data_IF_501069953938
#
_entry.id   IF_501069953938
#
_cell.length_a   1.000
_cell.length_b   1.000
_cell.length_c   1.000
_cell.angle_alpha   90.00
_cell.angle_beta   90.00
_cell.angle_gamma   90.00
#
_symmetry.space_group_name_H-M   'P 1'
#
loop_
_entity.id
_entity.type
_entity.pdbx_description
1 polymer ?
#
# COMPACT_ATOMS: atom_id res chain seq x y z
N UNK A 1 -0.56 19.75 5.51
CA UNK A 1 -0.83 21.14 5.51
C UNK A 1 -2.10 20.79 5.81
N UNK A 2 -2.64 21.07 7.22
CA UNK A 2 -4.41 21.91 7.74
C UNK A 2 -3.51 22.40 8.82
N UNK A 3 -3.92 23.38 8.72
CA UNK A 3 -3.76 24.52 9.85
C UNK A 3 -5.24 24.57 9.59
N UNK A 4 -5.70 24.62 11.83
CA UNK A 4 -6.54 25.39 11.70
C UNK A 4 -6.99 24.97 12.93
N UNK A 5 -6.70 25.49 14.50
CA UNK A 5 -6.94 25.50 15.66
C UNK A 5 -6.79 26.46 16.34
N UNK A 6 -7.21 27.76 16.35
CA UNK A 6 -7.13 29.33 17.21
C UNK A 6 -8.90 28.79 17.79
N UNK A 7 -9.03 28.50 19.01
CA UNK A 7 -8.93 29.47 20.36
C UNK A 7 -9.16 30.95 20.30
N UNK A 8 -10.51 30.67 20.17
CA UNK A 8 -11.91 31.98 20.27
C UNK A 8 -12.71 31.57 21.48
N UNK A 9 -12.67 32.14 22.68
CA UNK A 9 -13.87 32.26 23.49
C UNK A 9 -14.80 33.10 23.02
N UNK A 10 -16.06 32.70 23.40
CA UNK A 10 -17.65 33.67 23.65
C UNK A 10 -18.70 33.01 24.70
N UNK A 11 -18.63 34.26 25.57
CA UNK A 11 -19.04 33.12 26.46
C UNK A 11 -20.84 33.33 26.93
N UNK A 12 -21.85 33.07 27.41
CA UNK A 12 -22.92 32.77 27.25
C UNK A 12 -24.19 33.86 27.68
N UNK A 13 -24.97 33.85 26.93
CA UNK A 13 -26.23 35.02 27.51
C UNK A 13 -27.52 34.96 26.66
N UNK A 14 -28.99 34.53 27.50
CA UNK A 14 -30.11 34.88 27.37
C UNK A 14 -30.87 35.15 26.28
N UNK A 15 -31.73 34.54 25.44
CA UNK A 15 -33.19 35.49 25.52
C UNK A 15 -34.57 34.17 25.23
N UNK A 16 -35.32 34.05 26.35
CA UNK A 16 -36.86 34.39 26.35
C UNK A 16 -37.44 32.73 25.13
N UNK A 17 -38.31 31.89 25.94
CA UNK A 17 -39.26 31.45 25.03
C UNK A 17 -40.15 32.58 23.90
N UNK A 18 -40.91 31.01 23.38
CA UNK A 18 -42.48 31.93 22.25
C UNK A 18 -42.91 30.49 21.96
N UNK A 19 -43.92 29.84 22.16
CA UNK A 19 -44.73 28.93 21.39
C UNK A 19 -44.81 27.74 21.94
N UNK A 20 -45.68 27.03 22.87
CA UNK A 20 -46.11 26.00 23.61
C UNK A 20 -47.29 25.99 22.54
N UNK A 21 -47.68 25.98 21.53
CA UNK A 21 -49.30 26.31 20.55
C UNK A 21 -49.35 25.73 19.28
N UNK A 22 -47.91 24.34 19.04
CA UNK A 22 -48.18 23.99 17.38
C UNK A 22 -48.24 22.64 17.38
N UNK A 23 -47.94 21.57 19.06
CA UNK A 23 -47.70 20.23 19.01
C UNK A 23 -48.78 19.75 18.64
N UNK A 24 -50.30 19.78 18.45
CA UNK A 24 -51.36 19.08 18.63
C UNK A 24 -51.97 18.00 17.41
N UNK A 25 -51.00 19.07 16.02
CA UNK A 25 -51.98 18.51 14.79
C UNK A 25 -50.61 17.83 13.58
N UNK A 26 -49.72 17.05 14.34
CA UNK A 26 -48.37 16.32 13.47
C UNK A 26 -48.24 15.12 14.20
N UNK A 27 -48.58 14.67 15.14
CA UNK A 27 -48.62 13.37 15.59
C UNK A 27 -48.95 12.23 14.88
N UNK A 28 -50.43 12.60 13.65
CA UNK A 28 -50.65 11.09 13.37
C UNK A 28 -50.07 11.04 11.77
N UNK A 29 -49.49 12.36 11.23
CA UNK A 29 -48.78 11.85 9.88
C UNK A 29 -47.26 11.19 10.06
N UNK A 30 -46.88 11.22 11.50
CA UNK A 30 -45.60 10.60 11.66
C UNK A 30 -45.43 9.07 11.73
N UNK A 31 -46.57 8.38 12.21
CA UNK A 31 -46.61 7.08 12.02
C UNK A 31 -46.91 6.42 10.74
N UNK A 32 -47.82 7.15 9.80
CA UNK A 32 -47.57 6.31 8.48
C UNK A 32 -46.41 6.79 7.80
N UNK A 33 -46.05 7.99 7.68
CA UNK A 33 -44.59 8.09 7.03
C UNK A 33 -43.38 7.30 7.86
N UNK A 34 -42.97 6.67 8.89
CA UNK A 34 -42.33 5.95 9.26
C UNK A 34 -42.28 4.14 9.07
N UNK A 35 -43.76 3.73 8.90
CA UNK A 35 -44.28 2.97 8.26
C UNK A 35 -44.06 2.79 6.91
N UNK A 36 -44.47 3.28 6.00
CA UNK A 36 -44.17 4.04 4.83
C UNK A 36 -42.62 3.72 4.27
N UNK A 37 -41.67 4.27 5.33
CA UNK A 37 -40.67 4.13 4.48
C UNK A 37 -39.48 2.86 5.01
N UNK A 38 -40.00 2.34 6.44
CA UNK A 38 -40.38 1.09 6.54
C UNK A 38 -40.15 -0.29 5.21
N UNK A 39 -41.60 0.04 4.69
CA UNK A 39 -41.82 -1.40 4.03
C UNK A 39 -41.65 -0.84 2.26
N UNK A 40 -40.62 0.56 1.97
CA UNK A 40 -40.09 0.95 0.83
C UNK A 40 -39.18 0.29 0.80
N UNK A 41 -38.17 0.53 2.47
CA UNK A 41 -36.91 -0.23 2.00
C UNK A 41 -36.91 -1.85 1.79
N UNK A 42 -38.52 -2.62 2.14
CA UNK A 42 -38.56 -3.73 1.84
C UNK A 42 -39.33 -4.56 0.62
N UNK A 43 -39.09 -3.47 0.11
CA UNK A 43 -40.54 -3.74 -1.58
C UNK A 43 -39.51 -3.17 -2.76
N UNK A 44 -38.23 -2.43 -2.63
CA UNK A 44 -37.68 -1.90 -3.69
C UNK A 44 -37.00 -3.23 -4.38
N UNK A 45 -37.29 -3.10 -5.86
CA UNK A 45 -36.15 -3.99 -6.64
C UNK A 45 -34.85 -4.08 -6.58
N UNK A 46 -33.87 -4.73 -6.02
CA UNK A 46 -33.04 -4.63 -5.52
C UNK A 46 -32.15 -4.29 -7.23
N UNK A 47 -31.39 -2.84 -7.07
CA UNK A 47 -30.56 -2.53 -7.89
C UNK A 47 -29.29 -3.61 -7.89
N UNK A 48 -28.67 -3.40 -8.85
CA UNK A 48 -27.63 -4.78 -9.39
C UNK A 48 -26.72 -4.00 -8.40
N UNK A 49 -25.96 -2.91 -7.91
CA UNK A 49 -25.64 -2.36 -6.80
C UNK A 49 -25.68 -2.32 -5.44
N UNK A 50 -26.72 -3.07 -4.82
CA UNK A 50 -26.49 -3.45 -3.36
C UNK A 50 -26.55 -5.17 -2.95
N UNK A 51 -25.17 -5.68 -3.18
CA UNK A 51 -25.01 -6.79 -2.79
C UNK A 51 -23.68 -6.19 -2.49
N UNK A 52 -23.55 -5.59 -1.21
CA UNK A 52 -22.33 -5.36 -0.38
C UNK A 52 -22.09 -7.16 -0.09
N UNK A 53 -20.94 -7.65 -0.29
CA UNK A 53 -20.77 -9.11 0.83
C UNK A 53 -20.68 -8.37 2.41
N UNK A 54 -21.87 -8.15 3.29
CA UNK A 54 -21.85 -8.36 4.25
C UNK A 54 -20.89 -9.12 4.99
N UNK A 55 -19.79 -8.79 4.93
CA UNK A 55 -18.39 -9.69 5.44
C UNK A 55 -18.13 -9.34 6.98
N UNK A 56 -18.68 -8.22 7.34
CA UNK A 56 -18.46 -7.47 8.37
C UNK A 56 -18.78 -8.11 9.99
N UNK A 57 -19.79 -9.03 10.24
CA UNK A 57 -19.42 -10.27 11.06
C UNK A 57 -19.12 -12.09 10.28
N UNK A 58 -18.31 -12.00 9.45
CA UNK A 58 -18.00 -13.25 8.82
C UNK A 58 -16.73 -14.09 9.62
N UNK A 59 -17.04 -15.43 9.75
CA UNK A 59 -15.69 -16.53 10.31
C UNK A 59 -14.62 -16.33 8.98
N UNK A 60 -13.57 -16.60 9.49
CA UNK A 60 -12.51 -16.99 8.76
C UNK A 60 -13.02 -17.98 7.55
N UNK A 61 -13.66 -18.87 7.82
CA UNK A 61 -13.72 -20.05 7.13
C UNK A 61 -14.84 -19.39 5.94
N UNK A 62 -15.67 -18.78 6.03
CA UNK A 62 -17.04 -17.78 5.33
C UNK A 62 -15.45 -16.93 4.35
N UNK A 63 -15.32 -16.39 4.70
CA UNK A 63 -14.20 -15.63 3.78
C UNK A 63 -13.25 -15.88 2.72
N UNK A 64 -13.12 -17.08 3.11
CA UNK A 64 -11.73 -18.39 2.40
C UNK A 64 -12.75 -18.97 1.32
N UNK A 65 -13.81 -19.25 1.87
CA UNK A 65 -14.77 -20.20 0.80
C UNK A 65 -15.20 -18.71 -0.61
N UNK A 66 -15.64 -17.69 0.10
CA UNK A 66 -15.71 -16.76 -0.56
C UNK A 66 -14.87 -16.04 -1.56
N UNK A 67 -13.40 -16.04 -1.20
CA UNK A 67 -12.14 -15.98 -1.85
C UNK A 67 -11.56 -16.66 -3.26
N UNK A 68 -12.73 -18.09 -3.04
CA UNK A 68 -12.96 -18.96 -4.22
C UNK A 68 -12.92 -18.50 -5.65
N UNK A 69 -14.85 -17.40 -5.50
CA UNK A 69 -15.30 -16.66 -6.12
C UNK A 69 -14.78 -15.15 -6.57
N UNK A 70 -13.60 -15.03 -7.15
CA UNK A 70 -12.93 -13.78 -7.24
C UNK A 70 -13.63 -12.72 -7.91
N UNK A 71 -14.43 -11.90 -7.14
CA UNK A 71 -15.18 -10.36 -7.25
C UNK A 71 -14.82 -9.35 -6.61
N UNK A 72 -14.94 -8.25 -6.89
CA UNK A 72 -14.33 -7.18 -6.34
C UNK A 72 -15.45 -6.96 -4.87
N UNK A 73 -17.09 -7.50 -4.93
CA UNK A 73 -17.72 -7.39 -3.77
C UNK A 73 -17.00 -8.26 -2.81
N UNK A 74 -16.25 -9.35 -3.16
CA UNK A 74 -15.83 -10.18 -1.85
C UNK A 74 -14.71 -9.63 -1.35
N UNK A 75 -13.70 -9.83 -2.37
CA UNK A 75 -12.08 -8.90 -1.52
C UNK A 75 -13.18 -7.50 -1.02
N UNK A 76 -13.41 -6.20 -1.33
CA UNK A 76 -13.73 -5.34 -0.76
C UNK A 76 -14.72 -5.41 0.77
N UNK A 77 -15.41 -6.62 0.54
CA UNK A 77 -16.39 -7.01 1.85
C UNK A 77 -14.97 -7.78 2.84
N UNK A 78 -14.16 -8.37 2.13
CA UNK A 78 -12.99 -9.38 2.92
C UNK A 78 -12.10 -7.99 4.00
N UNK A 79 -11.97 -6.81 2.85
CA UNK A 79 -10.62 -5.61 3.26
C UNK A 79 -11.51 -4.83 4.69
N UNK A 80 -12.54 -4.83 4.26
CA UNK A 80 -13.46 -4.32 5.60
C UNK A 80 -13.12 -4.86 7.00
N UNK A 81 -13.62 -6.56 6.79
CA UNK A 81 -13.85 -6.99 7.91
C UNK A 81 -12.15 -7.08 7.94
N UNK A 82 -10.91 -7.38 7.40
CA UNK A 82 -9.68 -7.17 8.14
C UNK A 82 -9.50 -6.40 8.75
N UNK A 83 -9.74 -5.09 8.31
CA UNK A 83 -9.71 -3.34 9.20
C UNK A 83 -10.16 -3.80 10.50
N UNK A 84 -10.91 -4.33 10.42
CA UNK A 84 -11.65 -4.44 11.84
C UNK A 84 -11.73 -5.58 12.42
N UNK A 85 -10.52 -6.67 12.09
CA UNK A 85 -10.05 -7.72 12.92
C UNK A 85 -9.34 -7.58 13.74
N UNK A 86 -9.17 -8.67 15.26
CA UNK A 86 -8.21 -8.48 16.15
C UNK A 86 -7.16 -9.55 15.68
N UNK A 87 -6.24 -9.28 16.47
CA UNK A 87 -4.92 -10.03 16.17
C UNK A 87 -5.17 -11.82 15.88
N UNK A 88 -6.10 -12.19 16.75
CA UNK A 88 -6.68 -13.77 16.83
C UNK A 88 -7.32 -14.23 15.52
N UNK A 89 -8.00 -13.03 15.21
CA UNK A 89 -8.99 -13.41 13.59
C UNK A 89 -7.77 -13.30 12.59
N UNK A 90 -6.96 -12.35 12.46
CA UNK A 90 -5.76 -11.91 11.44
C UNK A 90 -5.25 -13.80 11.16
N UNK A 91 -4.97 -14.00 12.51
CA UNK A 91 -3.66 -15.77 12.62
C UNK A 91 -5.07 -16.43 11.77
N UNK A 92 -6.04 -16.75 12.22
CA UNK A 92 -6.72 -17.60 11.94
C UNK A 92 -6.99 -17.74 10.42
N UNK A 93 -7.51 -16.73 9.85
CA UNK A 93 -7.35 -16.34 8.41
C UNK A 93 -6.12 -17.00 7.81
N UNK A 94 -4.84 -16.54 8.59
CA UNK A 94 -3.27 -16.92 7.17
C UNK A 94 -3.39 -18.25 7.81
N UNK A 95 -3.32 -19.24 8.83
CA UNK A 95 -3.38 -20.28 9.42
C UNK A 95 -4.50 -21.25 8.03
N UNK A 96 -5.71 -20.27 7.60
CA UNK A 96 -6.64 -21.11 6.99
C UNK A 96 -6.18 -20.80 5.48
N UNK A 97 -4.68 -20.78 5.19
CA UNK A 97 -4.36 -20.44 3.55
C UNK A 97 -4.69 -19.14 2.95
N UNK A 98 -5.31 -17.78 3.65
CA UNK A 98 -6.19 -17.02 3.24
C UNK A 98 -5.25 -15.87 2.23
N UNK A 99 -3.76 -15.74 2.75
CA UNK A 99 -2.94 -15.06 1.98
C UNK A 99 -2.75 -15.89 0.99
N UNK A 100 -2.82 -17.28 0.79
CA UNK A 100 -2.26 -18.37 -0.39
C UNK A 100 -3.10 -17.67 -1.24
N UNK A 101 -4.51 -18.02 -0.74
CA UNK A 101 -5.82 -17.38 -2.01
C UNK A 101 -5.55 -15.73 -2.19
N UNK A 102 -4.73 -15.19 -2.09
CA UNK A 102 -5.27 -13.95 -2.31
C UNK A 102 -3.52 -13.48 -3.34
N UNK A 103 -2.68 -13.90 -2.84
CA UNK A 103 -1.25 -14.20 -3.79
C UNK A 103 -1.45 -14.97 -5.06
N UNK A 104 -2.20 -15.99 -5.10
CA UNK A 104 -2.52 -16.55 -6.14
C UNK A 104 -3.61 -15.89 -7.13
N UNK A 105 -4.64 -15.50 -6.62
CA UNK A 105 -5.36 -14.24 -7.02
C UNK A 105 -4.67 -13.37 -8.00
N UNK A 106 -4.01 -12.89 -7.24
CA UNK A 106 -3.06 -12.17 -8.04
C UNK A 106 -2.20 -12.39 -9.00
N UNK A 107 -1.46 -13.46 -8.99
CA UNK A 107 -0.75 -14.32 -9.79
C UNK A 107 -1.44 -14.21 -11.27
N UNK A 108 -2.54 -15.26 -11.09
CA UNK A 108 -3.64 -15.54 -12.13
C UNK A 108 -4.69 -14.22 -12.72
N UNK A 109 -4.06 -13.49 -12.36
CA UNK A 109 -5.41 -11.41 -12.67
C UNK A 109 -3.88 -10.68 -13.49
N UNK A 110 -2.52 -11.40 -12.82
CA UNK A 110 -1.38 -10.44 -12.93
C UNK A 110 -1.39 -11.20 -14.85
N UNK A 111 -1.05 -12.49 -15.20
CA UNK A 111 -0.29 -12.93 -16.53
C UNK A 111 -1.42 -12.91 -17.79
N UNK A 112 -2.87 -12.33 -17.42
CA UNK A 112 -3.40 -12.02 -18.61
C UNK A 112 -3.71 -11.32 -19.47
N UNK A 113 -2.94 -9.68 -18.94
CA UNK A 113 -3.14 -8.68 -19.37
C UNK A 113 -4.29 -8.23 -18.71
N UNK A 114 -4.74 -6.74 -18.47
CA UNK A 114 -6.08 -6.42 -17.95
C UNK A 114 -6.51 -6.24 -19.21
N UNK A 115 -7.42 -6.99 -19.90
CA UNK A 115 -8.66 -7.21 -20.81
C UNK A 115 -9.58 -6.51 -19.95
N UNK A 116 -9.91 -6.20 -19.26
CA UNK A 116 -11.41 -4.98 -19.25
C UNK A 116 -10.74 -4.24 -17.91
N UNK A 117 -11.54 -3.44 -17.53
CA UNK A 117 -11.70 -2.50 -16.40
C UNK A 117 -12.03 -3.21 -15.01
N UNK A 118 -13.07 -4.28 -15.21
CA UNK A 118 -13.35 -5.18 -14.20
C UNK A 118 -12.15 -5.83 -13.77
N UNK A 119 -11.18 -6.25 -14.51
CA UNK A 119 -10.54 -7.10 -13.75
C UNK A 119 -8.87 -6.25 -13.52
N UNK A 120 -8.90 -5.24 -14.08
CA UNK A 120 -8.33 -3.83 -12.91
C UNK A 120 -8.70 -3.43 -11.66
N UNK A 121 -10.10 -3.12 -11.48
CA UNK A 121 -10.49 -3.06 -10.11
C UNK A 121 -10.43 -4.55 -9.43
N UNK A 122 -10.76 -5.60 -9.82
CA UNK A 122 -10.48 -6.99 -8.90
C UNK A 122 -9.09 -6.60 -8.44
N UNK A 123 -8.16 -6.71 -9.38
CA UNK A 123 -6.36 -6.65 -8.93
C UNK A 123 -6.21 -5.32 -7.74
N UNK A 124 -6.55 -4.49 -7.96
CA UNK A 124 -6.65 -3.63 -6.88
C UNK A 124 -7.40 -4.12 -5.69
N UNK A 125 -8.30 -3.74 -5.96
CA UNK A 125 -8.94 -4.92 -4.57
C UNK A 125 -8.46 -5.41 -3.95
N UNK A 126 -7.64 -6.58 -4.43
CA UNK A 126 -7.23 -7.77 -3.92
C UNK A 126 -5.77 -7.20 -3.67
N UNK A 127 -5.05 -6.87 -3.75
CA UNK A 127 -3.95 -6.59 -3.43
C UNK A 127 -3.95 -5.58 -2.34
N UNK A 128 -4.88 -4.26 -1.90
CA UNK A 128 -5.79 -3.72 -0.55
C UNK A 128 -5.95 -4.64 0.61
N UNK A 129 -6.39 -6.01 0.11
CA UNK A 129 -6.49 -6.80 1.20
C UNK A 129 -5.31 -7.33 2.00
N UNK A 130 -4.16 -8.00 0.89
CA UNK A 130 -3.08 -8.02 1.26
C UNK A 130 -2.63 -7.19 2.27
N UNK A 131 -2.34 -5.61 2.00
CA UNK A 131 -1.88 -4.09 2.54
C UNK A 131 -2.83 -4.31 3.93
N UNK A 132 -3.87 -4.55 3.84
CA UNK A 132 -4.47 -4.33 5.30
C UNK A 132 -3.90 -5.64 6.07
N UNK A 133 -3.57 -6.75 5.42
CA UNK A 133 -3.12 -7.96 6.43
C UNK A 133 -1.44 -6.92 6.52
N UNK A 134 -1.03 -7.00 5.78
CA UNK A 134 0.50 -6.43 6.00
C UNK A 134 0.74 -5.02 7.13
N UNK A 135 -0.31 -4.58 7.29
CA UNK A 135 -0.57 -3.42 7.93
C UNK A 135 -1.11 -3.57 9.88
N UNK A 136 -1.48 -5.13 9.64
CA UNK A 136 -1.29 -5.58 11.08
C UNK A 136 0.07 -5.78 11.62
N UNK A 137 0.29 -6.21 12.71
CA UNK A 137 1.50 -6.68 13.99
C UNK A 137 1.68 -7.97 13.43
N UNK A 138 0.43 -8.90 13.56
CA UNK A 138 0.66 -10.43 13.61
C UNK A 138 0.28 -10.49 11.75
N UNK A 139 0.02 -9.98 10.69
CA UNK A 139 0.20 -9.84 9.90
C UNK A 139 1.38 -9.72 9.19
N UNK A 140 2.11 -8.89 9.04
CA UNK A 140 3.38 -8.91 8.72
C UNK A 140 4.61 -9.42 9.71
N UNK A 141 4.59 -9.81 10.94
CA UNK A 141 5.31 -10.63 11.19
C UNK A 141 4.91 -12.41 10.94
N UNK A 142 3.87 -12.86 10.61
CA UNK A 142 3.49 -14.01 9.50
C UNK A 142 4.40 -13.82 8.65
N UNK A 143 4.12 -13.14 7.81
CA UNK A 143 4.51 -13.09 6.17
C UNK A 143 6.19 -13.16 6.47
N UNK A 144 6.98 -12.38 7.32
CA UNK A 144 8.71 -12.79 7.46
C UNK A 144 8.92 -14.08 7.92
N UNK A 145 7.98 -14.47 9.14
CA UNK A 145 8.29 -15.57 9.36
C UNK A 145 8.06 -17.05 7.93
N UNK A 146 7.54 -16.91 7.02
CA UNK A 146 7.23 -17.56 6.29
C UNK A 146 7.50 -17.00 4.28
N UNK A 147 8.60 -17.00 4.28
CA UNK A 147 9.54 -16.73 3.08
C UNK A 147 9.08 -16.66 1.70
N UNK A 148 8.17 -17.98 1.72
CA UNK A 148 7.98 -18.14 0.29
C UNK A 148 6.18 -16.66 -0.01
N UNK A 149 5.74 -15.85 0.48
CA UNK A 149 4.77 -15.05 0.44
C UNK A 149 5.56 -14.21 0.01
N UNK A 150 7.13 -13.26 0.29
CA UNK A 150 7.32 -11.99 -0.35
C UNK A 150 7.49 -12.28 -1.74
N UNK A 151 8.34 -13.50 -1.96
CA UNK A 151 8.43 -14.20 -3.39
C UNK A 151 7.41 -13.57 -4.14
N UNK A 152 5.91 -14.85 -3.85
CA UNK A 152 4.83 -14.65 -4.43
C UNK A 152 4.03 -13.36 -4.67
N UNK A 153 4.27 -12.47 -3.48
CA UNK A 153 4.14 -11.27 -3.53
C UNK A 153 4.74 -10.48 -4.83
N UNK A 154 5.96 -10.46 -4.99
CA UNK A 154 7.15 -10.05 -5.87
C UNK A 154 6.26 -10.28 -7.83
N UNK A 155 5.72 -11.81 -7.67
CA UNK A 155 5.29 -11.80 -9.04
C UNK A 155 4.41 -11.20 -9.13
N UNK A 156 3.19 -10.20 -8.34
CA UNK A 156 2.06 -9.58 -8.55
C UNK A 156 2.70 -8.15 -9.60
N UNK A 157 4.27 -8.02 -9.51
CA UNK A 157 5.06 -6.62 -10.03
C UNK A 157 4.59 -7.39 -11.92
N UNK A 158 4.42 -8.31 -12.51
CA UNK A 158 4.27 -8.24 -13.96
C UNK A 158 2.52 -8.26 -14.45
N UNK A 159 2.06 -7.54 -13.85
CA UNK A 159 0.48 -7.02 -14.45
C UNK A 159 1.20 -5.73 -15.10
N UNK A 160 0.08 -5.29 -15.97
CA UNK A 160 0.40 -3.84 -16.40
C UNK A 160 -0.50 -2.79 -15.91
N UNK A 161 -0.90 -3.34 -14.45
CA UNK A 161 -1.86 -1.95 -13.86
C UNK A 161 -0.42 -1.50 -12.77
N UNK A 162 0.01 -0.08 -13.12
CA UNK A 162 0.68 0.87 -12.33
C UNK A 162 0.29 0.74 -10.61
N UNK A 163 -1.12 1.20 -10.20
CA UNK A 163 -1.67 1.26 -9.32
C UNK A 163 -1.27 0.38 -8.59
N UNK A 164 -1.21 -1.51 -8.82
CA UNK A 164 -1.10 -2.69 -8.52
C UNK A 164 0.78 -2.54 -7.89
N UNK A 165 1.33 -2.07 -8.98
CA UNK A 165 3.26 -2.36 -8.97
C UNK A 165 3.13 -1.24 -7.65
N UNK A 166 2.86 -0.18 -7.93
CA UNK A 166 2.92 0.76 -6.89
C UNK A 166 2.24 0.25 -5.26
N UNK A 167 1.38 -0.52 -5.17
CA UNK A 167 1.20 -1.03 -3.54
C UNK A 167 2.35 -1.75 -3.24
N UNK A 168 2.78 -3.33 -4.61
CA UNK A 168 3.41 -3.96 -4.30
C UNK A 168 4.96 -3.61 -3.63
N UNK A 169 5.87 -2.48 -4.22
CA UNK A 169 6.21 -1.98 -3.99
C UNK A 169 6.15 -1.03 -2.78
N UNK A 170 4.85 -0.69 -2.52
CA UNK A 170 5.05 -0.18 -1.01
C UNK A 170 5.10 -1.04 0.26
N UNK A 171 4.65 -1.85 -0.37
CA UNK A 171 4.88 -3.45 0.92
C UNK A 171 6.13 -3.91 1.11
N UNK A 172 6.97 -4.15 -0.25
CA UNK A 172 8.26 -4.17 -0.30
C UNK A 172 9.49 -3.54 0.54
N UNK A 173 8.63 -2.03 0.41
CA UNK A 173 9.48 -0.96 1.31
C UNK A 173 9.32 -1.27 2.89
N UNK A 174 7.84 -1.45 3.18
CA UNK A 174 7.04 -1.78 4.14
C UNK A 174 8.13 -2.98 5.17
N UNK A 175 8.79 -4.12 4.50
CA UNK A 175 9.24 -5.46 4.62
C UNK A 175 10.99 -4.73 5.41
N UNK A 176 11.23 -3.61 4.26
CA UNK A 176 12.59 -3.35 4.51
C UNK A 176 12.87 -2.50 5.32
N UNK A 177 11.66 -1.51 6.06
CA UNK A 177 11.79 -1.10 7.39
C UNK A 177 11.47 -1.86 8.39
N UNK A 178 10.56 -2.86 8.48
CA UNK A 178 9.76 -3.59 9.89
C UNK A 178 11.04 -4.24 10.17
N UNK A 179 11.89 -5.21 9.95
CA UNK A 179 13.11 -5.94 10.19
C UNK A 179 14.11 -6.31 9.19
N UNK A 180 15.32 -6.61 10.19
CA UNK A 180 16.64 -7.12 8.92
C UNK A 180 16.35 -8.37 8.13
N UNK A 181 15.63 -8.99 8.95
CA UNK A 181 15.00 -10.18 8.04
C UNK A 181 13.74 -9.49 6.92
N UNK A 182 12.80 -8.88 7.19
CA UNK A 182 11.96 -8.69 5.91
C UNK A 182 12.87 -7.87 4.95
N UNK A 183 13.74 -7.22 5.53
CA UNK A 183 14.96 -6.56 4.17
C UNK A 183 15.93 -8.31 3.78
N UNK A 184 16.08 -8.47 3.91
CA UNK A 184 16.59 -9.55 3.42
C UNK A 184 15.62 -10.45 2.57
N UNK A 185 14.51 -10.59 3.14
CA UNK A 185 13.62 -11.44 2.38
C UNK A 185 13.12 -9.96 1.27
N UNK A 186 12.91 -9.30 1.04
CA UNK A 186 12.40 -7.85 0.40
C UNK A 186 13.53 -8.32 -0.98
N UNK A 187 14.73 -8.41 -1.00
CA UNK A 187 15.69 -8.44 -1.47
C UNK A 187 16.14 -9.61 -2.37
N UNK A 188 15.85 -10.68 -1.56
CA UNK A 188 15.60 -12.00 -2.09
C UNK A 188 14.64 -12.53 -3.36
N UNK A 189 13.16 -12.00 -3.05
CA UNK A 189 12.31 -11.13 -3.68
C UNK A 189 12.70 -10.88 -5.03
N UNK A 190 12.83 -9.65 -5.11
CA UNK A 190 13.64 -8.97 -6.08
C UNK A 190 14.70 -10.07 -6.93
N UNK A 191 15.37 -10.52 -6.16
CA UNK A 191 16.83 -11.21 -6.76
C UNK A 191 15.65 -12.47 -7.65
N UNK A 192 14.70 -13.29 -7.33
CA UNK A 192 14.07 -14.34 -7.35
C UNK A 192 12.85 -13.97 -8.42
N UNK A 193 12.45 -12.77 -8.18
CA UNK A 193 11.25 -12.14 -9.72
C UNK A 193 12.33 -11.44 -10.96
N UNK A 194 13.61 -10.95 -10.86
CA UNK A 194 15.05 -10.91 -11.98
C UNK A 194 15.29 -12.77 -12.59
N UNK A 195 14.84 -13.86 -11.64
CA UNK A 195 15.33 -15.03 -12.43
C UNK A 195 14.05 -15.27 -13.26
N UNK A 196 13.29 -14.95 -12.76
CA UNK A 196 12.08 -15.43 -13.42
C UNK A 196 11.69 -14.23 -14.92
N UNK A 197 11.94 -13.47 -14.56
CA UNK A 197 11.66 -12.37 -16.22
C UNK A 197 12.85 -12.24 -16.32
N UNK A 198 13.96 -13.23 -16.54
CA UNK A 198 15.10 -13.39 -17.06
C UNK A 198 15.91 -11.74 -17.47
N UNK A 199 15.60 -10.71 -16.27
CA UNK A 199 16.52 -9.69 -16.06
C UNK A 199 17.68 -10.15 -16.06
N UNK A 200 18.34 -8.71 -16.16
CA UNK A 200 20.30 -9.13 -16.22
C UNK A 200 20.50 -8.59 -14.71
N UNK A 201 19.69 -7.49 -14.30
CA UNK A 201 19.57 -7.45 -12.50
C UNK A 201 18.49 -7.18 -11.85
N UNK A 202 18.59 -7.58 -10.22
CA UNK A 202 17.44 -7.15 -9.41
C UNK A 202 16.76 -6.64 -9.16
N UNK A 203 17.30 -5.64 -9.36
CA UNK A 203 17.03 -3.54 -9.35
C UNK A 203 16.40 -3.34 -10.75
N UNK A 204 16.31 -4.20 -12.09
CA UNK A 204 15.80 -3.43 -12.92
C UNK A 204 14.34 -3.43 -13.59
N UNK A 205 13.73 -3.96 -12.65
CA UNK A 205 12.23 -3.77 -12.37
C UNK A 205 11.73 -2.45 -12.00
N UNK A 206 12.56 -2.15 -10.68
CA UNK A 206 12.67 -0.86 -10.26
C UNK A 206 12.84 0.53 -11.23
N UNK A 207 14.32 0.37 -11.93
CA UNK A 207 14.78 1.17 -12.57
C UNK A 207 13.87 1.47 -14.11
N UNK A 208 13.75 -0.26 -14.46
CA UNK A 208 12.15 0.44 -15.83
C UNK A 208 11.14 0.93 -15.32
N UNK A 209 10.70 0.85 -14.63
CA UNK A 209 9.14 1.42 -13.83
C UNK A 209 9.53 3.39 -14.18
N UNK A 210 10.82 3.20 -13.00
CA UNK A 210 11.36 4.66 -13.12
C UNK A 210 11.45 5.66 -14.42
N UNK A 211 11.95 4.62 -15.59
CA UNK A 211 12.36 5.65 -16.56
C UNK A 211 10.84 5.59 -17.27
N UNK A 212 10.36 4.41 -17.15
CA UNK A 212 9.32 4.75 -18.18
C UNK A 212 8.04 5.69 -17.80
N UNK A 213 7.41 5.55 -16.50
CA UNK A 213 6.67 6.44 -15.85
C UNK A 213 6.61 7.93 -16.37
N UNK A 214 5.58 8.67 -16.49
CA UNK A 214 5.83 9.81 -16.33
C UNK A 214 4.49 10.64 -14.72
N UNK A 215 3.62 9.53 -14.33
CA UNK A 215 3.18 9.78 -13.09
C UNK A 215 4.24 10.40 -11.81
N UNK A 216 3.88 11.48 -11.15
CA UNK A 216 4.85 11.65 -10.42
C UNK A 216 4.76 11.25 -8.72
N UNK A 217 3.58 11.31 -8.51
CA UNK A 217 3.32 10.15 -7.28
C UNK A 217 3.91 8.03 -7.28
N UNK A 218 3.76 8.23 -8.30
CA UNK A 218 4.07 6.63 -8.54
C UNK A 218 6.22 6.94 -8.89
N UNK A 219 6.69 7.64 -9.19
CA UNK A 219 8.13 8.31 -9.02
C UNK A 219 8.55 8.37 -7.57
N UNK A 220 7.71 9.04 -6.98
CA UNK A 220 7.97 9.23 -5.47
C UNK A 220 8.38 7.80 -4.80
N UNK A 221 7.01 6.88 -5.08
CA UNK A 221 6.96 5.79 -4.59
C UNK A 221 8.15 4.97 -4.21
N UNK A 222 8.65 4.91 -6.04
CA UNK A 222 9.76 4.06 -6.36
C UNK A 222 11.28 4.69 -5.88
N UNK A 223 11.67 5.69 -5.48
CA UNK A 223 12.29 6.52 -5.01
C UNK A 223 12.49 6.20 -3.40
N UNK A 224 11.09 6.28 -3.12
CA UNK A 224 11.18 5.48 -1.43
C UNK A 224 11.52 4.27 -1.46
N UNK A 225 11.10 3.53 -2.27
CA UNK A 225 11.50 1.88 -2.08
C UNK A 225 13.07 1.82 -2.14
N UNK A 226 13.48 2.64 -3.42
CA UNK A 226 15.44 2.27 -3.48
C UNK A 226 15.96 3.24 -2.02
N UNK A 227 15.37 3.84 -1.04
CA UNK A 227 15.76 4.68 -0.02
C UNK A 227 15.15 3.49 1.13
N UNK A 228 14.28 2.70 0.71
CA UNK A 228 13.58 1.43 2.09
C UNK A 228 15.08 0.26 1.85
N UNK A 229 15.73 0.09 0.79
CA UNK A 229 16.13 -1.09 0.47
C UNK A 229 17.91 -0.57 1.24
N UNK A 230 18.13 1.03 0.68
CA UNK A 230 19.70 1.26 1.34
C UNK A 230 19.61 1.58 2.68
N UNK A 231 18.76 1.97 3.34
CA UNK A 231 17.89 2.49 4.99
C UNK A 231 18.42 1.21 5.38
N UNK A 232 17.23 0.12 5.06
CA UNK A 232 17.15 -1.32 5.68
C UNK A 232 18.72 -2.23 6.04
N UNK A 233 19.98 -2.09 4.58
CA UNK A 233 21.01 -2.57 5.09
C UNK A 233 21.93 -1.90 6.09
N UNK A 234 21.95 -2.77 7.26
CA UNK A 234 22.31 -2.34 8.63
C UNK A 234 24.13 -2.43 8.39
N UNK A 235 24.33 -3.00 7.86
CA UNK A 235 25.92 -3.51 7.49
C UNK A 235 26.55 -2.20 6.29
N UNK A 236 27.35 -1.45 6.34
CA UNK A 236 27.72 -0.31 5.59
C UNK A 236 28.29 -1.01 4.76
N UNK A 237 28.82 -2.51 4.29
CA UNK A 237 29.52 -2.70 2.94
C UNK A 237 28.05 -3.57 2.25
N UNK A 238 27.57 -3.48 2.74
CA UNK A 238 26.18 -4.40 1.93
C UNK A 238 25.73 -2.89 1.55
N UNK A 239 25.61 -1.70 2.15
CA UNK A 239 24.84 -0.74 1.91
C UNK A 239 25.18 -0.06 0.72
N UNK A 240 26.76 0.16 0.86
CA UNK A 240 27.77 0.76 -0.51
C UNK A 240 27.56 -0.23 -1.44
N UNK A 241 27.22 -1.68 -1.39
CA UNK A 241 27.20 -3.10 -2.50
C UNK A 241 26.01 -2.74 -3.10
N UNK A 242 24.97 -2.60 -2.51
CA UNK A 242 23.57 -2.03 -3.08
C UNK A 242 23.33 -1.12 -3.83
N UNK A 243 24.14 0.08 -2.92
CA UNK A 243 24.18 1.44 -3.72
C UNK A 243 24.49 1.35 -5.16
N UNK A 244 26.13 0.78 -5.44
CA UNK A 244 26.74 0.48 -6.26
C UNK A 244 25.78 -0.10 -7.60
N UNK A 245 24.95 -1.29 -7.40
CA UNK A 245 24.52 -1.83 -7.90
C UNK A 245 23.49 -1.10 -8.60
N UNK A 246 22.51 -0.15 -7.87
CA UNK A 246 21.92 0.91 -8.23
C UNK A 246 22.31 2.01 -9.51
N UNK A 247 23.51 2.55 -8.90
CA UNK A 247 24.06 3.13 -9.67
C UNK A 247 25.17 2.31 -11.21
N UNK A 248 25.19 1.05 -11.40
CA UNK A 248 25.49 0.54 -12.05
C UNK A 248 24.52 -0.05 -12.98
N UNK A 249 23.34 -0.35 -12.91
CA UNK A 249 21.68 -0.03 -13.11
C UNK A 249 21.20 1.00 -14.11
N UNK A 250 21.68 2.46 -13.25
CA UNK A 250 21.49 3.56 -13.61
C UNK A 250 22.71 4.05 -14.67
N UNK A 251 23.54 3.85 -14.81
CA UNK A 251 24.47 4.41 -16.18
C UNK A 251 24.19 3.39 -17.39
N UNK A 252 23.37 2.32 -17.22
CA UNK A 252 23.57 1.24 -18.21
C UNK A 252 22.47 1.50 -19.17
N UNK A 253 21.17 1.55 -18.76
CA UNK A 253 20.00 1.71 -19.30
C UNK A 253 19.57 2.75 -19.05
N UNK A 254 19.85 3.89 -18.86
CA UNK A 254 19.64 5.62 -18.57
C UNK A 254 20.05 6.07 -20.08
N UNK A 255 19.57 6.90 -21.02
CA UNK A 255 20.33 7.74 -21.65
C UNK A 255 20.58 8.65 -20.76
N UNK A 256 21.99 9.69 -20.78
CA UNK A 256 21.89 10.25 -19.96
C UNK A 256 21.32 11.76 -19.89
N UNK A 257 20.56 11.82 -21.17
CA UNK A 257 19.97 12.85 -22.08
C UNK A 257 18.20 12.89 -21.22
N UNK A 258 17.73 11.81 -21.10
CA UNK A 258 16.03 11.86 -20.16
C UNK A 258 16.74 12.19 -19.10
N UNK A 259 17.99 12.40 -18.41
CA UNK A 259 18.09 12.96 -16.59
C UNK A 259 17.94 14.31 -16.50
N UNK A 260 18.29 15.04 -17.92
CA UNK A 260 18.34 16.45 -17.79
C UNK A 260 16.88 17.03 -17.54
N UNK A 261 15.60 16.28 -17.89
CA UNK A 261 14.43 16.90 -17.75
C UNK A 261 13.70 17.15 -16.48
N UNK A 262 13.74 18.53 -16.11
CA UNK A 262 13.39 18.63 -15.11
C UNK A 262 12.65 18.29 -13.96
N UNK A 263 11.44 17.19 -14.51
CA UNK A 263 10.92 16.13 -14.13
C UNK A 263 11.59 15.01 -13.15
N UNK A 264 12.75 14.80 -13.49
CA UNK A 264 13.76 14.19 -13.15
C UNK A 264 14.42 14.91 -12.06
N UNK A 265 14.19 15.96 -11.63
CA UNK A 265 14.87 16.85 -10.66
C UNK A 265 15.03 15.85 -9.35
N UNK A 266 14.21 15.50 -8.77
CA UNK A 266 14.64 14.41 -7.26
C UNK A 266 15.13 13.15 -7.69
N UNK A 267 15.11 13.06 -8.39
CA UNK A 267 15.87 11.85 -9.00
C UNK A 267 17.46 12.31 -9.78
N UNK A 268 17.80 13.10 -9.72
CA UNK A 268 18.78 13.88 -10.32
C UNK A 268 19.85 14.20 -8.74
N UNK A 269 19.05 14.90 -8.25
CA UNK A 269 19.18 15.02 -6.63
C UNK A 269 19.48 13.42 -5.55
N UNK A 270 18.62 12.81 -5.85
CA UNK A 270 18.69 11.55 -5.33
C UNK A 270 20.10 10.57 -5.93
N UNK A 271 20.30 10.53 -7.23
CA UNK A 271 21.91 9.96 -7.87
C UNK A 271 23.16 10.85 -7.32
N UNK A 272 22.71 12.43 -7.09
CA UNK A 272 23.63 13.21 -6.73
C UNK A 272 24.00 12.83 -4.76
N UNK A 273 23.10 12.63 -4.53
CA UNK A 273 22.83 12.49 -3.09
C UNK A 273 23.75 10.50 -2.87
N UNK A 274 23.21 9.65 -3.74
CA UNK A 274 23.81 8.79 -4.20
C UNK A 274 25.74 8.81 -4.62
N UNK A 275 25.86 9.54 -4.83
CA UNK A 275 27.44 9.95 -5.99
C UNK A 275 27.90 11.02 -4.93
N UNK A 276 27.23 11.75 -3.90
CA UNK A 276 27.85 12.92 -2.31
C UNK A 276 28.29 11.56 -1.54
N UNK A 277 27.66 11.04 -1.05
CA UNK A 277 27.81 9.70 -0.20
C UNK A 277 28.59 8.69 -0.62
N UNK A 278 28.74 8.62 -2.14
CA UNK A 278 30.35 7.77 -2.06
C UNK A 278 31.61 8.94 -2.20
N UNK A 279 31.50 10.19 -2.78
CA UNK A 279 32.35 10.95 -2.47
C UNK A 279 32.95 12.03 -1.07
N UNK A 280 32.19 11.65 -0.20
CA UNK A 280 32.18 11.70 0.94
C UNK A 280 33.37 10.72 1.94
N UNK A 281 32.81 9.50 1.25
CA UNK A 281 33.45 7.91 2.09
C UNK A 281 35.29 8.51 1.58
N UNK A 282 35.32 8.37 0.66
CA UNK A 282 36.57 8.44 0.10
C UNK A 282 38.18 9.64 0.49
N UNK A 283 36.99 10.60 1.77
CA UNK A 283 37.31 11.33 1.97
C UNK A 283 37.77 11.13 3.79
N UNK A 284 36.86 10.61 4.56
CA UNK A 284 36.47 10.55 5.93
C UNK A 284 36.76 9.07 6.59
N UNK A 285 37.76 8.15 6.74
CA UNK A 285 38.05 7.44 8.21
C UNK A 285 37.92 8.30 9.16
N UNK A 286 36.44 7.99 10.02
CA UNK A 286 36.53 8.56 11.00
C UNK A 286 34.49 8.26 11.36
N UNK A 287 34.17 7.42 12.27
CA UNK A 287 32.82 7.55 12.78
C UNK A 287 32.27 8.57 13.83
N UNK A 288 31.17 9.33 13.52
CA UNK A 288 30.15 9.82 14.70
C UNK A 288 29.19 10.70 14.31
N UNK A 289 27.62 9.87 14.08
CA UNK A 289 26.62 10.83 14.05
C UNK A 289 25.42 10.51 14.66
N UNK A 290 24.85 10.82 15.44
CA UNK A 290 23.87 9.99 15.75
C UNK A 290 22.27 10.83 15.35
N UNK A 291 21.29 10.05 15.66
CA UNK A 291 20.12 10.52 15.05
C UNK A 291 18.73 10.42 15.72
N UNK A 292 18.24 11.51 16.06
CA UNK A 292 17.37 11.35 16.83
C UNK A 292 15.45 11.43 16.03
N UNK A 293 14.57 10.94 16.42
CA UNK A 293 13.80 10.42 16.17
C UNK A 293 12.59 11.27 15.99
N UNK A 294 12.53 12.77 15.34
CA UNK A 294 11.12 13.19 15.27
C UNK A 294 11.36 13.94 14.45
N UNK A 295 11.10 13.99 13.04
CA UNK A 295 11.01 15.10 11.90
C UNK A 295 9.75 13.85 10.46
N UNK A 296 8.69 14.50 10.50
CA UNK A 296 8.11 14.24 9.82
C UNK A 296 8.24 13.55 8.13
N UNK A 297 7.90 12.57 7.17
CA UNK A 297 8.04 12.17 6.51
C UNK A 297 8.46 12.38 4.97
N UNK A 298 8.46 14.35 4.59
CA UNK A 298 8.78 15.02 4.03
C UNK A 298 10.37 14.99 3.71
N UNK A 299 10.74 15.02 4.90
CA UNK A 299 12.53 14.50 5.09
C UNK A 299 13.41 14.13 4.63
N UNK A 300 12.42 12.91 3.71
CA UNK A 300 13.26 11.96 3.29
C UNK A 300 13.73 11.79 1.62
N UNK A 301 12.79 12.73 1.73
CA UNK A 301 13.57 13.21 -0.09
C UNK A 301 14.70 14.44 -0.08
N UNK A 302 15.60 14.30 0.85
CA UNK A 302 16.35 15.17 0.86
C UNK A 302 17.74 15.04 1.20
N UNK A 303 18.04 13.91 1.60
CA UNK A 303 18.95 13.37 1.58
C UNK A 303 19.66 12.29 1.26
#
# INVERSE_FOLDING_TARGET
MHLLLLGYDACPGYFGNIDETVSKMSASKEGAHKKWTSLKDKLSPQSPDKIEGNLENADPELCIRLLQIPSVVNYSGLKKRLETSDDAWIVQFLELSGLDLLLEALDTLSGRGVARIADALLQLTCINCVRTIMNSHKGIEYIVENEGYVRKLSQALDTSNVMVKKQVFELLAALCIYSTEGHALALDALEHFKTIKSQQYRFSVIMIELSSTDNVPYMVTLLSVINAILLGAEELRLRVQLRNEFIGNVCRKTPFNKMVKPRYFPFKRFILLLKEGLRLFHKTSHPHVIWHPHTSYTSVLYF
#
